data_IF_204714029469
#
_entry.id   IF_204714029469
#
_cell.length_a   1.000
_cell.length_b   1.000
_cell.length_c   1.000
_cell.angle_alpha   90.00
_cell.angle_beta   90.00
_cell.angle_gamma   90.00
#
_symmetry.space_group_name_H-M   'P 1'
#
loop_
_entity.id
_entity.type
_entity.pdbx_description
1 polymer ?
#
# COMPACT_ATOMS: atom_id res chain seq x y z
N UNK A 1 -16.80 -18.66 7.08
CA UNK A 1 -18.02 -19.33 6.24
C UNK A 1 -18.06 -18.65 5.21
N UNK A 2 -17.69 -19.49 4.07
CA UNK A 2 -17.65 -18.89 2.61
C UNK A 2 -19.17 -18.76 2.36
N UNK A 3 -19.42 -18.50 1.22
CA UNK A 3 -21.02 -18.45 0.16
C UNK A 3 -21.88 -19.75 0.91
N UNK A 4 -21.00 -20.64 0.59
CA UNK A 4 -22.26 -21.91 0.54
C UNK A 4 -22.35 -22.62 2.30
N UNK A 5 -21.15 -21.81 2.89
CA UNK A 5 -21.43 -22.14 4.44
C UNK A 5 -22.19 -21.51 5.15
N UNK A 6 -23.15 -20.46 4.82
CA UNK A 6 -23.52 -19.84 5.36
C UNK A 6 -25.06 -20.36 5.32
N UNK A 7 -25.57 -20.32 6.72
CA UNK A 7 -26.83 -21.60 7.04
C UNK A 7 -28.48 -20.51 6.48
N UNK A 8 -28.09 -19.40 6.37
CA UNK A 8 -29.04 -18.29 6.19
C UNK A 8 -29.54 -17.65 4.72
N UNK A 9 -30.57 -17.52 3.91
CA UNK A 9 -30.22 -16.53 2.84
C UNK A 9 -29.77 -15.51 2.94
N UNK A 10 -30.08 -14.48 3.62
CA UNK A 10 -29.21 -13.41 4.09
C UNK A 10 -27.79 -13.55 4.56
N UNK A 11 -27.12 -14.49 4.73
CA UNK A 11 -26.21 -14.58 4.93
C UNK A 11 -25.21 -14.90 4.14
N UNK A 12 -25.79 -15.75 3.13
CA UNK A 12 -25.48 -16.32 1.86
C UNK A 12 -25.18 -15.09 0.77
N UNK A 13 -25.81 -13.68 0.77
CA UNK A 13 -26.11 -12.56 0.49
C UNK A 13 -25.37 -11.75 0.87
N UNK A 14 -25.02 -11.67 2.14
CA UNK A 14 -24.22 -10.84 3.04
C UNK A 14 -22.55 -11.47 2.81
N UNK A 15 -22.36 -12.75 2.19
CA UNK A 15 -20.96 -13.24 1.84
C UNK A 15 -20.72 -13.09 0.65
N UNK A 16 -21.76 -12.76 -0.14
CA UNK A 16 -21.60 -12.59 -2.02
C UNK A 16 -21.13 -11.02 -1.87
N UNK A 17 -21.77 -10.44 -1.07
CA UNK A 17 -21.40 -9.18 -0.86
C UNK A 17 -19.72 -8.74 -0.40
N UNK A 18 -19.25 -9.57 0.22
CA UNK A 18 -17.79 -9.13 1.11
C UNK A 18 -17.01 -9.80 -0.40
N UNK A 19 -17.37 -10.81 -0.44
CA UNK A 19 -16.42 -11.55 -1.97
C UNK A 19 -16.35 -10.73 -2.83
N UNK A 20 -17.40 -9.88 -3.46
CA UNK A 20 -16.99 -9.05 -4.39
C UNK A 20 -16.60 -7.57 -3.96
N UNK A 21 -16.95 -7.03 -3.16
CA UNK A 21 -16.19 -6.06 -2.09
C UNK A 21 -14.88 -6.42 -2.00
N UNK A 22 -14.23 -7.70 -1.75
CA UNK A 22 -12.92 -8.06 -1.52
C UNK A 22 -11.79 -7.95 -2.59
N UNK A 23 -12.46 -8.67 -3.51
CA UNK A 23 -11.87 -8.75 -5.19
C UNK A 23 -12.22 -7.34 -5.87
N UNK A 24 -12.87 -6.06 -5.44
CA UNK A 24 -12.90 -4.97 -5.88
C UNK A 24 -11.09 -4.34 -5.47
N UNK A 25 -10.87 -4.45 -3.78
CA UNK A 25 -10.12 -3.88 -3.19
C UNK A 25 -8.78 -4.68 -3.44
N UNK A 26 -8.79 -5.81 -3.43
CA UNK A 26 -7.51 -6.76 -4.41
C UNK A 26 -6.52 -5.99 -5.41
N UNK A 27 -7.81 -6.24 -6.14
CA UNK A 27 -7.38 -5.93 -7.63
C UNK A 27 -7.07 -4.02 -7.90
N UNK A 28 -7.58 -3.49 -6.73
CA UNK A 28 -6.98 -1.93 -6.26
C UNK A 28 -5.64 -1.93 -6.11
N UNK A 29 -5.78 -2.74 -4.76
CA UNK A 29 -4.60 -2.50 -3.94
C UNK A 29 -2.97 -3.30 -5.15
N UNK A 30 -3.39 -4.04 -5.86
CA UNK A 30 -2.95 -4.95 -6.84
C UNK A 30 -2.43 -3.76 -8.05
N UNK A 31 -3.40 -3.37 -8.73
CA UNK A 31 -2.74 -2.12 -9.30
C UNK A 31 -1.85 -0.53 -8.71
N UNK A 32 -2.58 -0.50 -7.35
CA UNK A 32 -1.20 0.19 -6.98
C UNK A 32 -0.28 -0.50 -6.05
N UNK A 33 0.22 -1.44 -5.67
CA UNK A 33 1.50 -2.32 -5.68
C UNK A 33 2.28 -1.91 -6.92
N UNK A 34 3.34 -1.56 -6.85
CA UNK A 34 4.61 -0.74 -7.65
C UNK A 34 4.87 0.38 -7.95
N UNK A 35 3.69 1.11 -7.51
CA UNK A 35 3.73 2.48 -7.67
C UNK A 35 4.26 3.09 -6.67
N UNK A 36 5.31 3.99 -6.85
CA UNK A 36 6.04 4.90 -5.92
C UNK A 36 5.17 5.19 -4.68
N UNK A 37 5.54 4.50 -3.33
CA UNK A 37 5.14 5.25 -2.26
C UNK A 37 4.94 6.59 -2.19
N UNK A 38 3.61 6.87 -1.76
CA UNK A 38 3.01 8.51 -1.67
C UNK A 38 4.31 9.50 -0.95
N UNK A 39 4.90 9.28 -0.22
CA UNK A 39 5.89 9.93 0.86
C UNK A 39 7.08 9.40 0.64
N UNK A 40 7.42 8.14 -0.30
CA UNK A 40 8.79 7.66 -0.07
C UNK A 40 10.21 8.50 -0.39
N UNK A 41 10.03 9.46 -1.59
CA UNK A 41 11.36 10.11 -1.64
C UNK A 41 11.56 11.49 -0.55
N UNK A 42 10.40 12.01 0.08
CA UNK A 42 10.12 12.73 1.10
C UNK A 42 10.78 12.21 2.40
N UNK A 43 10.58 11.05 2.45
CA UNK A 43 11.03 10.58 3.35
C UNK A 43 12.41 10.28 3.65
N UNK A 44 12.86 9.88 2.41
CA UNK A 44 14.04 9.49 2.14
C UNK A 44 15.14 10.80 2.10
N UNK A 45 14.79 12.10 1.61
CA UNK A 45 15.22 13.18 1.81
C UNK A 45 15.47 13.80 3.74
N UNK A 46 13.98 13.32 4.50
CA UNK A 46 13.71 13.81 5.63
C UNK A 46 15.22 12.90 6.26
N UNK A 47 14.95 11.83 6.06
CA UNK A 47 16.27 10.94 6.98
C UNK A 47 17.53 11.31 6.56
N UNK A 48 17.89 11.43 5.24
CA UNK A 48 19.13 12.41 4.73
C UNK A 48 19.49 13.09 5.40
N UNK A 49 18.78 13.83 5.65
CA UNK A 49 18.90 15.67 6.47
C UNK A 49 18.70 15.42 8.05
N UNK A 50 18.51 14.34 8.54
CA UNK A 50 18.38 14.31 10.08
C UNK A 50 20.12 13.88 10.33
N UNK A 51 20.93 13.53 10.00
CA UNK A 51 22.02 13.32 10.29
C UNK A 51 22.98 14.48 10.58
N UNK A 52 23.30 15.55 9.84
CA UNK A 52 24.22 16.54 8.98
C UNK A 52 23.13 17.75 8.32
N UNK A 53 22.00 17.94 8.14
CA UNK A 53 20.68 18.37 7.40
C UNK A 53 21.47 18.37 5.98
N UNK A 54 22.33 17.25 5.44
CA UNK A 54 21.93 17.29 3.90
C UNK A 54 21.73 16.42 3.29
N UNK A 55 21.13 16.52 1.89
CA UNK A 55 20.26 15.91 0.79
C UNK A 55 21.23 15.16 0.68
N UNK A 56 20.29 13.46 -0.04
CA UNK A 56 20.95 12.04 -0.10
C UNK A 56 22.42 12.64 -1.06
N UNK A 57 21.82 13.41 -2.56
CA UNK A 57 22.63 13.86 -3.65
C UNK A 57 24.01 14.52 -3.15
N UNK A 58 23.95 15.29 -2.16
CA UNK A 58 24.99 16.17 -1.79
C UNK A 58 25.79 14.85 -1.20
N UNK A 59 25.72 14.10 -0.01
CA UNK A 59 26.65 13.07 0.66
C UNK A 59 26.96 12.00 -0.91
N UNK A 60 26.29 11.93 -1.36
CA UNK A 60 26.79 11.28 -3.10
C UNK A 60 27.97 11.76 -3.79
N UNK A 61 28.06 13.13 -3.39
CA UNK A 61 29.44 13.75 -4.03
C UNK A 61 30.47 13.24 -3.43
N UNK A 62 31.72 12.63 -4.50
CA UNK A 62 32.98 12.61 -3.73
C UNK A 62 34.17 13.55 -3.43
N UNK A 63 34.28 13.64 -2.43
CA UNK A 63 34.94 14.79 -1.67
C UNK A 63 36.06 14.82 -2.25
N UNK A 64 36.39 15.49 -2.99
CA UNK A 64 37.66 16.76 -3.98
C UNK A 64 38.29 16.64 -3.03
#
# INVERSE_FOLDING_TARGET
>A
MGVEQAPTAKGKQSARGLRKSAAKEEKKVEAQKGSDLAKGADRFEERSKSSDGRSAGTKQKPQR
#
